data_IF_856442536113
#
_entry.id   IF_856442536113
#
_cell.length_a   1.000
_cell.length_b   1.000
_cell.length_c   1.000
_cell.angle_alpha   90.00
_cell.angle_beta   90.00
_cell.angle_gamma   90.00
#
_symmetry.space_group_name_H-M   'P 1'
#
loop_
_entity.id
_entity.type
_entity.pdbx_description
1 polymer ?
#
# COMPACT_ATOMS: atom_id res chain seq x y z
N UNK A 1 -24.62 33.26 -11.81
CA UNK A 1 -24.68 31.55 -10.67
C UNK A 1 -23.74 30.95 -11.84
N UNK A 2 -23.68 29.85 -12.44
CA UNK A 2 -23.22 29.35 -13.31
C UNK A 2 -21.48 29.30 -13.46
N UNK A 3 -21.08 30.83 -13.26
CA UNK A 3 -19.51 30.76 -13.11
C UNK A 3 -18.89 30.84 -11.50
N UNK A 4 -20.00 31.45 -10.85
CA UNK A 4 -19.15 30.38 -9.17
C UNK A 4 -19.52 29.20 -8.74
N UNK A 5 -20.70 28.47 -9.20
CA UNK A 5 -20.64 27.42 -9.11
C UNK A 5 -19.87 26.38 -10.07
N UNK A 6 -19.11 26.51 -10.95
CA UNK A 6 -18.10 26.41 -11.33
C UNK A 6 -16.62 26.40 -10.63
N UNK A 7 -17.04 27.83 -10.38
CA UNK A 7 -15.76 28.51 -9.52
C UNK A 7 -15.75 26.76 -8.14
N UNK A 8 -16.58 27.05 -7.34
CA UNK A 8 -16.85 26.14 -6.17
C UNK A 8 -16.59 24.81 -5.94
N UNK A 9 -16.71 24.46 -7.32
CA UNK A 9 -16.24 22.86 -8.08
C UNK A 9 -14.84 22.71 -8.33
N UNK A 10 -14.43 23.74 -8.96
CA UNK A 10 -12.90 23.81 -9.12
C UNK A 10 -12.18 23.85 -7.98
N UNK A 11 -12.66 24.51 -7.00
CA UNK A 11 -11.87 24.69 -5.79
C UNK A 11 -11.67 23.52 -4.87
N UNK A 12 -12.98 22.70 -4.66
CA UNK A 12 -13.12 21.85 -4.74
C UNK A 12 -12.48 20.72 -4.99
N UNK A 13 -12.64 20.39 -6.41
CA UNK A 13 -11.42 18.96 -6.82
C UNK A 13 -10.34 19.35 -6.49
N UNK A 14 -9.60 20.56 -6.33
CA UNK A 14 -8.22 20.89 -5.95
C UNK A 14 -7.98 20.76 -4.61
N UNK A 15 -8.75 20.78 -3.75
CA UNK A 15 -8.73 20.39 -1.83
C UNK A 15 -8.52 19.17 -1.91
N UNK A 16 -9.38 18.36 -3.15
CA UNK A 16 -9.74 16.72 -2.76
C UNK A 16 -8.18 16.39 -3.46
N UNK A 17 -7.82 16.86 -4.58
CA UNK A 17 -6.60 15.99 -4.74
C UNK A 17 -5.25 15.99 -3.97
N UNK A 18 -5.63 17.19 -3.51
CA UNK A 18 -3.89 17.83 -2.48
C UNK A 18 -4.05 16.78 -1.15
N UNK A 19 -5.49 16.30 -0.89
CA UNK A 19 -6.04 15.24 0.12
C UNK A 19 -5.47 13.76 -0.30
N UNK A 20 -5.98 13.74 -1.36
CA UNK A 20 -5.38 12.16 -1.93
C UNK A 20 -3.90 12.20 -2.24
N UNK A 21 -3.10 13.13 -2.77
CA UNK A 21 -1.78 12.87 -2.57
C UNK A 21 -1.19 12.10 -1.35
N UNK A 22 -1.82 12.86 -0.56
CA UNK A 22 -0.83 12.66 0.87
C UNK A 22 -1.47 10.95 1.89
N UNK A 23 -2.49 10.70 1.10
CA UNK A 23 -2.35 9.40 2.06
C UNK A 23 -2.17 8.51 1.06
N UNK A 24 -1.34 7.27 1.72
CA UNK A 24 -0.79 6.09 0.95
C UNK A 24 -1.99 5.16 1.17
N UNK A 25 -2.74 4.96 -0.23
CA UNK A 25 -4.40 4.26 -0.20
C UNK A 25 -3.77 2.94 -0.54
N UNK A 26 -4.85 1.79 -0.49
CA UNK A 26 -4.54 0.62 -1.26
C UNK A 26 -4.90 0.69 -3.25
N UNK A 27 -4.35 0.20 -3.77
CA UNK A 27 -4.46 -0.19 -4.84
C UNK A 27 -5.97 -0.23 -5.75
N UNK A 28 -7.04 -0.69 -5.08
CA UNK A 28 -8.12 -0.75 -5.56
C UNK A 28 -8.98 0.70 -5.02
N UNK A 29 -8.51 1.73 -3.73
CA UNK A 29 -8.59 2.92 -3.88
C UNK A 29 -8.27 3.66 -4.70
N UNK A 30 -7.32 3.60 -5.00
CA UNK A 30 -6.69 4.44 -6.17
C UNK A 30 -7.26 4.46 -7.36
N UNK A 31 -7.85 3.38 -7.84
CA UNK A 31 -8.40 2.90 -9.36
C UNK A 31 -10.04 3.81 -9.13
N UNK A 32 -10.65 3.88 -7.96
CA UNK A 32 -11.54 4.38 -7.26
C UNK A 32 -11.70 5.89 -7.03
N UNK A 33 -10.61 6.27 -6.76
CA UNK A 33 -10.27 7.58 -7.13
C UNK A 33 -10.46 8.22 -8.54
N UNK A 34 -9.34 7.25 -9.61
CA UNK A 34 -8.84 7.95 -10.86
C UNK A 34 -10.01 8.26 -11.28
N UNK A 35 -11.32 6.92 -11.28
CA UNK A 35 -13.07 6.94 -11.61
C UNK A 35 -13.24 7.99 -11.25
N UNK A 36 -12.84 8.29 -9.89
CA UNK A 36 -13.76 9.70 -9.55
C UNK A 36 -13.13 11.29 -10.21
N UNK A 37 -12.08 11.48 -9.98
CA UNK A 37 -11.28 12.19 -10.70
C UNK A 37 -12.04 12.62 -12.56
N UNK A 38 -12.27 11.28 -13.01
CA UNK A 38 -12.99 11.53 -14.77
C UNK A 38 -14.01 11.86 -14.72
N UNK A 39 -15.06 11.32 -13.80
CA UNK A 39 -16.44 11.84 -12.88
C UNK A 39 -16.45 13.33 -12.99
N UNK A 40 -15.54 13.67 -12.03
CA UNK A 40 -15.39 15.16 -11.87
C UNK A 40 -15.03 16.15 -13.03
N UNK A 41 -14.03 15.45 -13.55
CA UNK A 41 -13.75 16.66 -14.98
C UNK A 41 -15.04 16.86 -16.04
N UNK A 42 -15.21 15.15 -16.06
CA UNK A 42 -16.89 14.88 -17.04
C UNK A 42 -17.58 16.30 -16.89
N UNK A 43 -17.91 16.11 -15.57
CA UNK A 43 -19.12 16.81 -15.18
C UNK A 43 -18.70 18.62 -14.93
N UNK A 44 -18.13 18.77 -14.67
CA UNK A 44 -16.95 19.92 -14.83
C UNK A 44 -17.41 20.40 -16.44
N UNK A 45 -16.94 19.78 -17.53
CA UNK A 45 -16.95 19.77 -18.79
C UNK A 45 -18.19 20.13 -19.33
N UNK A 46 -19.16 18.94 -18.61
CA UNK A 46 -20.75 19.51 -18.97
C UNK A 46 -21.44 20.95 -18.68
N UNK A 47 -20.92 21.02 -17.63
CA UNK A 47 -21.35 22.18 -16.57
C UNK A 47 -21.22 23.45 -17.62
N UNK A 48 -19.59 23.65 -17.84
CA UNK A 48 -19.51 24.72 -18.79
C UNK A 48 -19.93 24.59 -20.20
N UNK A 49 -20.30 23.66 -20.71
CA UNK A 49 -20.59 23.12 -22.00
C UNK A 49 -22.29 23.31 -22.04
N UNK A 50 -22.47 23.99 -21.10
CA UNK A 50 -24.40 23.76 -20.57
C UNK A 50 -25.30 22.63 -20.81
N UNK A 51 -24.75 21.71 -20.90
CA UNK A 51 -25.94 20.53 -21.21
C UNK A 51 -26.28 20.17 -19.42
N UNK A 52 -25.23 20.54 -18.61
CA UNK A 52 -26.31 20.36 -17.23
C UNK A 52 -27.29 21.86 -17.23
N UNK A 53 -28.43 22.04 -17.01
CA UNK A 53 -29.22 22.67 -17.29
C UNK A 53 -29.41 23.48 -15.44
N UNK A 54 -28.37 24.80 -15.47
CA UNK A 54 -28.81 25.38 -14.14
C UNK A 54 -30.00 25.89 -13.80
N UNK A 55 -30.39 25.85 -14.56
CA UNK A 55 -32.05 27.16 -14.47
C UNK A 55 -32.73 26.49 -13.24
N UNK A 56 -33.45 27.42 -12.63
CA UNK A 56 -34.51 26.71 -11.35
C UNK A 56 -35.88 26.89 -12.15
N UNK A 57 -36.13 27.08 -13.36
CA UNK A 57 -37.17 27.12 -14.22
C UNK A 57 -37.52 25.37 -14.61
N UNK A 58 -35.95 25.16 -14.73
CA UNK A 58 -36.66 23.51 -15.39
C UNK A 58 -36.53 22.36 -14.46
N UNK A 59 -37.40 22.18 -13.31
CA UNK A 59 -38.38 21.82 -12.73
C UNK A 59 -39.35 21.34 -13.43
N UNK A 60 -39.40 20.21 -13.92
CA UNK A 60 -41.34 19.49 -14.06
C UNK A 60 -41.82 19.27 -13.34
N UNK A 61 -43.02 20.74 -12.60
CA UNK A 61 -43.60 20.10 -11.37
C UNK A 61 -44.50 18.71 -11.61
N UNK A 62 -44.56 18.02 -10.66
CA UNK A 62 -44.89 16.93 -10.16
C UNK A 62 -46.34 16.83 -10.69
N UNK A 63 -46.19 16.99 -12.26
CA UNK A 63 -47.56 16.54 -12.80
C UNK A 63 -47.15 15.10 -12.70
N UNK A 64 -48.74 14.45 -12.02
CA UNK A 64 -49.25 13.22 -12.32
C UNK A 64 -49.11 12.82 -13.96
N UNK A 65 -48.32 11.82 -14.36
CA UNK A 65 -49.51 11.65 -15.74
C UNK A 65 -49.00 11.71 -16.97
N UNK A 66 -48.24 11.70 -17.71
CA UNK A 66 -48.29 11.11 -19.29
C UNK A 66 -47.18 11.07 -20.09
N UNK A 67 -46.85 9.15 -19.73
CA UNK A 67 -45.88 9.58 -21.09
C UNK A 67 -45.71 10.63 -22.75
N UNK A 68 -44.22 11.06 -22.11
CA UNK A 68 -43.59 11.22 -23.54
C UNK A 68 -42.05 11.72 -22.90
N UNK A 69 -40.73 11.41 -23.79
CA UNK A 69 -39.64 11.01 -23.44
C UNK A 69 -39.15 12.60 -23.21
N UNK A 70 -38.88 12.82 -21.78
CA UNK A 70 -38.48 13.81 -21.67
C UNK A 70 -37.71 14.09 -19.95
N UNK A 71 -36.56 13.98 -19.82
CA UNK A 71 -35.70 14.10 -18.61
C UNK A 71 -36.03 13.56 -17.11
N UNK A 72 -35.08 12.84 -16.33
CA UNK A 72 -35.21 11.78 -15.57
C UNK A 72 -35.53 13.08 -13.83
N UNK A 73 -36.56 13.64 -14.14
CA UNK A 73 -37.18 14.35 -13.04
C UNK A 73 -36.77 13.49 -11.84
N UNK A 74 -36.21 13.55 -11.06
CA UNK A 74 -37.16 12.64 -9.68
C UNK A 74 -36.30 11.21 -9.32
N UNK A 75 -35.36 10.66 -10.01
CA UNK A 75 -34.62 9.29 -9.61
C UNK A 75 -33.74 9.55 -8.54
N UNK A 76 -34.63 9.49 -6.99
CA UNK A 76 -33.65 9.63 -5.96
C UNK A 76 -32.97 8.26 -5.94
N UNK A 77 -31.60 8.94 -5.84
CA UNK A 77 -30.28 7.47 -5.65
C UNK A 77 -30.13 7.13 -4.49
N UNK A 78 -30.66 6.26 -3.71
CA UNK A 78 -30.02 5.96 -2.74
C UNK A 78 -29.48 5.26 -2.39
N UNK A 79 -28.00 5.78 -1.84
CA UNK A 79 -26.60 5.12 -1.39
C UNK A 79 -26.46 4.19 -0.07
N UNK A 80 -26.13 2.88 0.05
CA UNK A 80 -25.93 2.74 1.44
C UNK A 80 -25.23 3.42 2.05
N UNK A 81 -25.42 3.52 3.85
CA UNK A 81 -24.58 4.11 4.71
C UNK A 81 -23.21 3.54 5.09
N UNK A 82 -22.51 4.50 5.29
CA UNK A 82 -21.09 4.21 5.32
C UNK A 82 -20.86 3.57 6.37
N UNK A 83 -22.00 3.49 7.35
CA UNK A 83 -21.46 2.87 8.64
C UNK A 83 -21.77 1.44 8.43
N UNK A 84 -22.27 1.25 7.85
CA UNK A 84 -23.22 -0.05 7.41
C UNK A 84 -21.90 -0.91 6.29
N UNK A 85 -20.95 -0.30 5.86
CA UNK A 85 -20.37 -0.94 5.02
C UNK A 85 -18.96 -1.18 5.60
N UNK A 86 -18.64 -0.64 6.59
CA UNK A 86 -17.57 -0.33 7.74
C UNK A 86 -18.21 -1.83 8.96
N UNK A 87 -19.28 -1.96 9.47
CA UNK A 87 -19.76 -2.31 10.40
C UNK A 87 -20.06 -4.02 9.35
N UNK A 88 -19.93 -4.29 8.26
CA UNK A 88 -20.36 -5.30 7.71
C UNK A 88 -18.09 -6.11 7.45
N UNK A 89 -17.66 -5.14 7.18
CA UNK A 89 -16.20 -5.29 6.92
C UNK A 89 -15.80 -5.85 8.22
N UNK A 90 -16.14 -5.51 9.35
CA UNK A 90 -15.60 -5.83 10.57
C UNK A 90 -16.08 -7.04 10.78
N UNK A 91 -17.56 -7.13 11.06
CA UNK A 91 -17.90 -8.58 11.13
C UNK A 91 -17.22 -9.43 10.16
N UNK A 92 -17.01 -9.16 9.22
CA UNK A 92 -16.26 -10.26 8.35
C UNK A 92 -14.62 -10.34 8.98
N UNK A 93 -13.83 -9.66 9.20
CA UNK A 93 -12.38 -9.38 10.22
C UNK A 93 -12.77 -10.17 11.30
N UNK A 94 -14.15 -10.00 12.63
CA UNK A 94 -14.02 -11.35 13.51
C UNK A 94 -14.73 -12.13 13.31
N UNK A 95 -15.73 -12.81 12.34
CA UNK A 95 -16.03 -13.98 12.02
C UNK A 95 -14.52 -15.20 11.23
N UNK A 96 -13.53 -14.51 10.67
CA UNK A 96 -12.68 -15.20 10.46
C UNK A 96 -11.92 -15.02 11.51
N UNK A 97 -11.37 -14.24 12.43
CA UNK A 97 -10.91 -14.61 13.80
C UNK A 97 -11.45 -15.38 15.01
N UNK A 98 -12.95 -15.69 14.98
CA UNK A 98 -13.16 -16.70 15.64
C UNK A 98 -13.03 -17.82 15.18
N UNK A 99 -13.23 -17.75 13.71
CA UNK A 99 -13.56 -19.46 13.62
C UNK A 99 -11.46 -19.77 13.45
N UNK A 100 -10.43 -18.97 12.97
CA UNK A 100 -9.16 -19.21 13.34
C UNK A 100 -9.36 -19.66 14.84
N UNK A 101 -9.89 -18.58 15.70
CA UNK A 101 -9.24 -18.88 17.46
C UNK A 101 -10.33 -20.36 17.34
N UNK A 102 -11.55 -21.12 16.82
CA UNK A 102 -12.15 -21.87 17.30
C UNK A 102 -11.43 -23.34 16.67
N UNK A 103 -10.56 -23.40 15.80
CA UNK A 103 -9.85 -24.23 15.33
C UNK A 103 -8.44 -24.51 16.12
N UNK A 104 -8.12 -23.35 16.30
CA UNK A 104 -7.05 -23.19 17.21
C UNK A 104 -7.62 -24.29 18.62
N UNK A 105 -8.22 -23.81 19.40
CA UNK A 105 -9.20 -24.67 20.51
C UNK A 105 -9.06 -26.08 20.18
N UNK A 106 -9.78 -26.12 19.11
CA UNK A 106 -9.95 -27.82 18.88
C UNK A 106 -8.37 -28.86 18.94
N UNK A 107 -7.47 -27.76 18.23
CA UNK A 107 -6.01 -28.36 18.01
C UNK A 107 -5.54 -28.50 19.36
N UNK A 108 -5.68 -27.70 19.91
CA UNK A 108 -4.81 -27.60 21.58
C UNK A 108 -5.74 -28.95 22.27
N UNK A 109 -6.93 -28.79 21.67
CA UNK A 109 -7.81 -30.08 22.87
C UNK A 109 -7.23 -31.68 22.17
N UNK A 110 -7.21 -31.49 20.87
CA UNK A 110 -6.49 -32.80 20.01
C UNK A 110 -5.35 -33.10 20.73
N UNK A 111 -4.22 -32.04 21.18
CA UNK A 111 -3.04 -31.99 21.79
C UNK A 111 -3.02 -32.93 22.73
N UNK A 112 -4.01 -31.98 23.97
CA UNK A 112 -4.41 -32.22 25.17
C UNK A 112 -4.72 -33.87 25.36
N UNK A 113 -5.34 -34.55 24.16
CA UNK A 113 -6.30 -35.78 24.42
C UNK A 113 -4.61 -36.96 23.69
N UNK A 114 -3.98 -36.09 22.80
CA UNK A 114 -2.91 -37.06 22.82
C UNK A 114 -1.79 -37.21 24.19
N UNK A 115 -1.89 -36.29 24.48
CA UNK A 115 -0.37 -36.38 25.51
C UNK A 115 -1.02 -36.71 27.41
N UNK A 116 -2.18 -36.64 27.40
CA UNK A 116 -2.52 -37.41 28.26
C UNK A 116 -2.39 -38.58 27.72
N UNK A 117 -3.42 -38.99 27.30
CA UNK A 117 -3.29 -40.58 26.38
C UNK A 117 -1.80 -41.47 26.53
N UNK A 118 -0.85 -40.74 26.07
CA UNK A 118 0.33 -41.20 26.38
C UNK A 118 1.07 -41.22 27.81
N UNK A 119 0.22 -40.03 28.66
CA UNK A 119 0.79 -40.45 30.27
C UNK A 119 -0.31 -41.66 30.75
N UNK A 120 -1.26 -42.15 30.16
CA UNK A 120 -2.22 -42.95 30.65
C UNK A 120 -1.84 -44.47 30.73
N UNK A 121 -1.11 -44.45 29.09
CA UNK A 121 -0.48 -45.77 28.61
C UNK A 121 0.13 -45.84 29.47
N UNK A 122 1.43 -45.17 29.92
CA UNK A 122 2.85 -45.34 30.55
C UNK A 122 2.08 -45.50 31.90
N UNK A 123 1.11 -45.10 32.76
CA UNK A 123 0.83 -45.37 33.80
C UNK A 123 0.05 -47.03 33.82
N UNK A 124 -0.51 -47.38 32.97
CA UNK A 124 -0.91 -48.68 33.15
C UNK A 124 -0.25 -50.05 32.88
N UNK A 125 0.83 -49.72 32.53
CA UNK A 125 2.41 -50.48 32.79
C UNK A 125 3.01 -50.74 34.05
N UNK A 126 3.24 -50.22 35.26
CA UNK A 126 3.07 -50.19 36.32
C UNK A 126 1.92 -50.47 37.01
N UNK A 127 1.66 -52.38 36.50
CA UNK A 127 1.12 -52.91 37.79
C UNK A 127 1.85 -53.81 38.37
N UNK A 128 1.97 -52.75 39.74
CA UNK A 128 2.61 -53.24 40.56
C UNK A 128 1.82 -53.96 41.73
N UNK A 129 1.92 -55.28 41.00
CA UNK A 129 0.59 -56.74 41.80
C UNK A 129 1.77 -57.42 42.24
N UNK A 130 2.91 -57.78 42.88
CA UNK A 130 3.77 -57.97 43.61
C UNK A 130 4.06 -57.46 44.73
N UNK A 131 3.52 -57.08 46.27
CA UNK A 131 3.90 -57.42 47.22
C UNK A 131 5.65 -57.33 47.42
N UNK A 132 6.80 -58.13 46.63
CA UNK A 132 8.16 -58.07 46.58
C UNK A 132 8.75 -57.17 45.54
N UNK A 133 8.06 -56.55 44.80
CA UNK A 133 8.04 -55.55 44.01
C UNK A 133 8.71 -54.10 44.78
N UNK A 134 7.64 -53.86 45.82
CA UNK A 134 7.77 -52.87 46.69
C UNK A 134 8.77 -52.67 47.99
N UNK A 135 9.35 -54.17 48.24
CA UNK A 135 10.32 -54.73 49.05
C UNK A 135 11.36 -54.50 48.49
N UNK A 136 12.31 -54.86 47.26
CA UNK A 136 13.28 -54.42 46.50
C UNK A 136 13.08 -53.12 46.16
N UNK A 137 12.14 -52.04 45.97
CA UNK A 137 12.45 -50.80 45.80
C UNK A 137 12.96 -50.51 47.33
N UNK A 138 12.09 -50.41 47.88
CA UNK A 138 12.38 -50.12 49.72
C UNK A 138 13.41 -50.24 50.11
N UNK A 139 14.29 -51.53 49.58
CA UNK A 139 15.51 -51.47 49.75
C UNK A 139 16.58 -51.11 49.11
N UNK A 140 16.04 -50.73 47.76
CA UNK A 140 16.82 -50.06 46.90
C UNK A 140 16.98 -48.41 47.41
N UNK A 141 16.15 -48.18 47.56
CA UNK A 141 15.58 -46.69 48.56
C UNK A 141 16.38 -46.40 49.77
N UNK A 142 16.79 -47.49 50.49
CA UNK A 142 17.54 -47.52 51.78
C UNK A 142 19.08 -46.79 51.39
N UNK A 143 19.13 -47.87 50.69
CA UNK A 143 20.95 -47.79 50.29
C UNK A 143 21.60 -46.90 49.58
N UNK A 144 21.10 -45.99 49.39
CA UNK A 144 21.09 -44.54 48.22
C UNK A 144 20.93 -43.31 48.96
N UNK A 145 21.67 -43.03 50.30
CA UNK A 145 21.73 -41.71 50.47
C UNK A 145 21.57 -41.13 49.34
N UNK A 146 21.11 -40.08 48.87
CA UNK A 146 21.17 -39.35 47.71
C UNK A 146 21.72 -38.47 48.51
N UNK A 147 22.94 -37.96 47.96
CA UNK A 147 23.42 -36.43 47.88
C UNK A 147 22.93 -35.54 46.95
N UNK A 148 21.92 -35.09 48.01
CA UNK A 148 21.61 -34.09 46.77
C UNK A 148 22.56 -32.60 46.50
N UNK A 149 23.57 -33.00 47.18
CA UNK A 149 24.54 -31.75 46.32
C UNK A 149 24.73 -32.15 44.50
N UNK A 150 24.91 -33.25 44.23
CA UNK A 150 25.91 -33.44 42.79
C UNK A 150 25.13 -33.77 41.43
N UNK A 151 23.81 -33.97 41.85
CA UNK A 151 22.98 -34.53 40.45
C UNK A 151 21.87 -33.59 40.33
N UNK A 152 20.75 -32.82 40.73
CA UNK A 152 19.60 -32.03 40.11
C UNK A 152 20.21 -30.46 39.34
N UNK A 153 21.46 -30.38 39.18
CA UNK A 153 22.13 -29.76 37.87
C UNK A 153 23.61 -30.07 37.33
N UNK A 154 23.82 -31.16 36.82
CA UNK A 154 25.09 -31.02 36.48
C UNK A 154 25.55 -30.14 35.92
N UNK A 155 27.07 -30.10 36.47
CA UNK A 155 27.62 -28.69 36.16
C UNK A 155 28.03 -27.96 34.23
N UNK A 156 27.54 -29.59 33.88
CA UNK A 156 27.45 -29.51 32.30
C UNK A 156 25.98 -28.92 31.61
N UNK A 157 24.83 -29.22 32.36
CA UNK A 157 24.04 -28.34 32.09
C UNK A 157 24.12 -27.02 32.26
N UNK A 158 24.62 -26.14 33.67
CA UNK A 158 24.95 -24.53 34.01
C UNK A 158 25.85 -24.43 32.84
N UNK A 159 26.96 -25.07 32.47
CA UNK A 159 28.36 -24.84 31.31
C UNK A 159 27.32 -24.55 30.11
N UNK A 160 26.52 -25.68 29.88
CA UNK A 160 25.64 -25.57 28.39
C UNK A 160 25.02 -24.11 28.23
N UNK A 161 23.52 -23.74 29.63
CA UNK A 161 23.25 -22.57 29.77
C UNK A 161 23.84 -22.07 29.48
N UNK A 162 25.25 -21.58 29.88
CA UNK A 162 26.10 -20.39 30.17
C UNK A 162 26.58 -20.12 28.76
N UNK A 163 27.07 -21.32 27.97
CA UNK A 163 27.12 -20.98 26.30
C UNK A 163 26.05 -20.67 25.89
N UNK A 164 24.83 -21.20 25.96
CA UNK A 164 23.87 -20.81 25.15
C UNK A 164 23.58 -19.38 25.42
N UNK A 165 23.50 -18.67 26.48
CA UNK A 165 23.51 -17.13 27.44
C UNK A 165 24.44 -16.47 25.93
N UNK A 166 25.64 -16.92 26.00
CA UNK A 166 26.99 -16.32 25.43
C UNK A 166 27.16 -16.53 24.11
N UNK A 167 26.06 -17.43 23.67
CA UNK A 167 25.94 -17.34 21.72
C UNK A 167 25.13 -16.07 21.66
N UNK A 168 23.95 -16.55 22.15
CA UNK A 168 22.79 -15.85 21.95
C UNK A 168 23.15 -14.07 22.42
N UNK A 169 24.05 -13.78 23.36
CA UNK A 169 24.29 -12.13 23.63
C UNK A 169 25.25 -12.00 22.63
N UNK A 170 26.10 -12.78 22.06
CA UNK A 170 27.02 -11.96 21.01
C UNK A 170 26.50 -12.05 19.88
N UNK A 171 25.95 -13.13 19.54
CA UNK A 171 24.57 -13.28 18.07
C UNK A 171 23.61 -12.36 18.29
N UNK A 172 23.25 -11.71 19.36
CA UNK A 172 22.17 -10.89 19.41
C UNK A 172 22.64 -8.97 19.23
N UNK A 173 23.77 -8.89 19.70
CA UNK A 173 24.86 -7.78 19.64
C UNK A 173 25.59 -7.65 18.21
N UNK A 174 25.84 -8.13 17.67
CA UNK A 174 26.07 -8.15 16.22
C UNK A 174 25.77 -8.15 15.49
N UNK A 175 24.65 -8.97 15.36
CA UNK A 175 23.03 -8.64 14.39
C UNK A 175 22.41 -7.21 14.13
N UNK A 176 22.06 -6.68 16.07
CA UNK A 176 21.65 -5.49 16.12
C UNK A 176 22.52 -4.72 16.00
N UNK A 177 24.08 -4.58 16.33
CA UNK A 177 25.05 -3.67 15.49
C UNK A 177 25.38 -3.39 13.98
N UNK A 178 25.67 -4.39 13.46
CA UNK A 178 25.08 -4.77 11.87
C UNK A 178 23.82 -4.18 11.35
N UNK A 179 22.51 -4.16 12.32
CA UNK A 179 21.44 -3.68 11.47
C UNK A 179 21.26 -2.62 11.53
N UNK A 180 21.80 -1.64 13.24
CA UNK A 180 21.95 -0.23 13.38
C UNK A 180 22.81 0.43 11.80
N UNK A 181 23.83 -0.03 11.57
CA UNK A 181 24.66 0.44 10.47
C UNK A 181 24.45 0.53 9.82
N UNK A 182 23.96 -0.74 9.18
CA UNK A 182 22.57 -0.70 8.14
C UNK A 182 22.03 0.39 7.79
N UNK A 183 21.14 0.73 8.71
CA UNK A 183 20.23 1.86 8.95
C UNK A 183 20.46 2.89 8.98
N UNK A 184 21.90 2.85 9.65
CA UNK A 184 22.69 4.13 9.42
C UNK A 184 22.99 4.60 8.35
N UNK A 185 23.61 3.76 7.42
CA UNK A 185 24.25 3.86 5.96
C UNK A 185 23.53 4.44 5.20
N UNK A 186 21.80 3.32 5.44
CA UNK A 186 20.95 3.99 4.27
C UNK A 186 20.48 4.91 4.76
N UNK A 187 20.30 5.62 6.03
CA UNK A 187 19.67 6.97 6.28
C UNK A 187 20.70 7.91 5.85
N UNK A 188 22.22 8.07 5.95
CA UNK A 188 22.96 8.50 5.27
C UNK A 188 23.26 8.51 3.62
N UNK A 189 22.76 7.43 3.00
CA UNK A 189 22.79 7.51 1.79
C UNK A 189 21.32 8.34 1.19
N UNK A 190 20.28 7.93 1.87
CA UNK A 190 19.02 8.92 1.48
C UNK A 190 19.53 10.63 1.55
N UNK A 191 19.93 11.19 2.62
CA UNK A 191 20.21 12.39 3.36
C UNK A 191 20.96 12.75 2.37
N UNK A 192 22.15 11.93 1.25
CA UNK A 192 22.67 12.61 0.69
C UNK A 192 22.42 12.49 -1.06
N UNK A 193 21.26 11.21 -1.37
CA UNK A 193 20.22 11.46 -2.43
C UNK A 193 19.36 12.55 -2.33
N UNK A 194 18.72 13.02 -1.14
CA UNK A 194 17.77 14.24 -0.72
C UNK A 194 18.84 15.62 -1.12
N UNK A 195 20.28 15.69 -0.76
CA UNK A 195 20.84 17.36 -0.85
C UNK A 195 21.10 16.84 -2.71
N UNK A 196 21.25 15.91 -3.03
CA UNK A 196 21.39 15.68 -4.69
C UNK A 196 20.63 16.47 -4.98
N UNK A 197 19.20 15.50 -4.67
CA UNK A 197 17.88 16.04 -5.59
C UNK A 197 17.76 17.84 -5.58
N UNK A 198 18.08 18.12 -4.15
CA UNK A 198 17.81 19.76 -3.91
C UNK A 198 18.83 20.35 -4.80
N UNK A 199 20.13 19.38 -4.45
CA UNK A 199 21.30 20.60 -5.77
C UNK A 199 20.70 20.36 -7.13
N UNK A 200 20.15 19.39 -7.59
CA UNK A 200 19.81 19.10 -8.60
C UNK A 200 18.19 20.08 -8.99
N UNK A 201 17.62 20.59 -8.39
CA UNK A 201 16.03 21.08 -8.85
C UNK A 201 16.83 22.49 -8.74
N UNK A 202 17.99 23.16 -7.92
CA UNK A 202 18.38 24.47 -7.61
C UNK A 202 18.87 25.02 -8.63
N UNK A 203 20.20 23.79 -9.43
CA UNK A 203 21.64 24.35 -9.94
C UNK A 203 21.02 24.10 -11.27
N UNK A 204 20.25 23.40 -11.96
CA UNK A 204 19.86 22.49 -13.44
C UNK A 204 18.64 22.81 -13.51
N UNK A 205 17.54 22.53 -12.65
CA UNK A 205 15.75 22.10 -13.19
C UNK A 205 15.34 24.10 -13.08
N UNK A 206 15.59 24.53 -11.91
CA UNK A 206 14.52 25.51 -11.92
C UNK A 206 15.17 27.01 -12.75
N UNK A 207 16.74 26.74 -13.20
CA UNK A 207 17.33 27.74 -13.74
C UNK A 207 16.85 27.52 -15.31
N UNK A 208 16.91 25.73 -15.78
CA UNK A 208 16.31 25.85 -17.08
C UNK A 208 15.08 26.01 -17.68
N UNK A 209 14.45 25.08 -16.17
CA UNK A 209 12.56 25.77 -17.09
C UNK A 209 12.33 27.14 -16.84
N UNK A 210 13.30 28.14 -15.76
CA UNK A 210 12.99 29.73 -15.62
C UNK A 210 13.69 29.87 -17.05
N UNK A 211 14.55 29.79 -17.75
CA UNK A 211 15.00 30.05 -18.63
C UNK A 211 14.45 29.87 -20.21
N UNK A 212 13.96 28.28 -20.04
CA UNK A 212 12.78 28.09 -21.37
C UNK A 212 11.41 28.66 -20.96
N UNK A 213 11.02 28.66 -19.97
CA UNK A 213 9.97 29.80 -19.61
C UNK A 213 9.92 31.31 -20.16
N UNK A 214 11.21 31.97 -19.69
CA UNK A 214 11.49 33.00 -19.88
C UNK A 214 11.31 33.09 -21.46
N UNK A 215 12.17 32.37 -22.22
CA UNK A 215 12.52 32.29 -23.77
C UNK A 215 11.14 31.91 -24.49
N UNK A 216 10.14 31.52 -23.97
CA UNK A 216 8.70 31.43 -24.41
C UNK A 216 7.54 32.62 -24.16
N UNK A 217 7.96 33.38 -23.29
CA UNK A 217 7.29 34.67 -22.76
C UNK A 217 7.72 35.59 -23.93
N UNK A 218 8.99 35.55 -24.04
CA UNK A 218 9.65 36.77 -24.93
C UNK A 218 9.60 36.44 -25.92
N UNK A 219 9.19 35.12 -26.45
CA UNK A 219 8.93 35.01 -28.30
C UNK A 219 7.40 35.32 -28.40
N UNK A 220 6.91 34.58 -27.57
CA UNK A 220 5.30 35.22 -27.58
C UNK A 220 5.22 37.06 -27.38
N UNK A 221 6.36 37.48 -27.33
CA UNK A 221 6.41 39.07 -27.53
C UNK A 221 6.66 39.71 -28.80
N UNK A 222 7.84 38.92 -29.21
CA UNK A 222 8.19 38.71 -30.51
C UNK A 222 7.37 38.77 -31.34
N UNK A 223 6.22 37.37 -31.36
CA UNK A 223 5.19 37.36 -32.55
C UNK A 223 4.24 37.97 -32.71
N UNK A 224 4.18 39.18 -31.88
CA UNK A 224 3.22 40.26 -32.61
C UNK A 224 3.51 41.37 -33.44
N UNK A 225 4.62 40.79 -34.75
CA UNK A 225 5.04 41.38 -35.71
C UNK A 225 5.59 40.20 -36.73
N UNK A 226 4.46 40.27 -37.42
CA UNK A 226 3.75 39.87 -38.91
C UNK A 226 3.47 38.57 -38.79
N UNK A 227 1.89 38.67 -39.10
CA UNK A 227 1.35 37.81 -39.93
C UNK A 227 1.44 37.44 -41.33
N UNK A 228 1.71 36.03 -41.58
CA UNK A 228 1.51 35.62 -43.35
C UNK A 228 1.48 34.27 -43.31
N UNK A 229 0.13 33.90 -43.44
CA UNK A 229 -0.13 32.44 -44.16
C UNK A 229 0.65 31.04 -43.91
N UNK A 230 0.38 30.28 -42.57
CA UNK A 230 0.77 28.89 -42.53
C UNK A 230 -0.31 28.46 -41.16
N UNK A 231 -1.31 27.46 -41.17
CA UNK A 231 -1.90 27.33 -40.00
C UNK A 231 -1.21 26.17 -39.26
N UNK A 232 0.32 25.90 -39.06
CA UNK A 232 0.90 25.09 -38.48
C UNK A 232 2.44 25.89 -37.80
N UNK A 233 2.87 25.36 -36.56
CA UNK A 233 3.61 26.43 -36.17
C UNK A 233 4.92 25.67 -36.61
N UNK A 234 5.93 26.13 -37.54
CA UNK A 234 7.09 25.34 -38.30
C UNK A 234 7.65 25.88 -37.23
N UNK A 235 8.54 25.17 -36.14
CA UNK A 235 9.97 25.22 -35.72
C UNK A 235 11.15 25.84 -36.71
N UNK A 236 11.24 27.38 -36.01
CA UNK A 236 12.27 28.18 -36.97
C UNK A 236 13.47 28.06 -36.79
N UNK A 237 14.08 26.43 -36.37
CA UNK A 237 15.10 25.81 -35.90
C UNK A 237 15.64 25.26 -37.73
N UNK A 238 16.75 25.83 -38.23
CA UNK A 238 17.16 24.98 -39.70
C UNK A 238 17.38 23.55 -39.20
N UNK A 239 16.50 22.63 -39.32
CA UNK A 239 16.72 21.05 -38.91
C UNK A 239 17.92 20.77 -39.77
N UNK A 240 18.91 20.61 -38.89
CA UNK A 240 20.52 19.77 -38.99
C UNK A 240 20.25 18.77 -39.46
N UNK A 241 21.05 18.14 -40.59
CA UNK A 241 20.99 16.63 -40.92
C UNK A 241 21.47 15.72 -40.29
N UNK A 242 22.11 16.07 -38.99
CA UNK A 242 22.41 15.08 -38.12
C UNK A 242 20.50 14.71 -37.30
N UNK A 243 19.69 15.50 -37.02
CA UNK A 243 18.16 15.21 -36.56
C UNK A 243 17.42 14.84 -37.65
N UNK A 244 17.30 14.98 -39.16
CA UNK A 244 17.21 14.04 -40.11
C UNK A 244 17.31 12.77 -39.93
N UNK A 245 18.27 12.47 -40.31
CA UNK A 245 19.12 10.87 -39.82
C UNK A 245 18.61 10.63 -38.74
N UNK A 246 18.21 11.38 -37.18
CA UNK A 246 17.78 10.25 -36.43
C UNK A 246 15.79 10.02 -36.53
N UNK A 247 15.69 11.23 -37.36
CA UNK A 247 14.28 10.94 -37.59
C UNK A 247 14.07 9.82 -38.67
N UNK A 248 14.45 9.21 -39.34
CA UNK A 248 14.86 8.70 -40.35
C UNK A 248 15.12 7.12 -39.76
N UNK A 249 16.18 7.49 -38.71
CA UNK A 249 16.32 6.21 -37.90
C UNK A 249 15.57 5.37 -37.54
N UNK A 250 14.81 6.63 -36.47
CA UNK A 250 13.63 6.28 -36.06
C UNK A 250 12.52 5.48 -36.95
N UNK A 251 12.10 5.96 -37.82
CA UNK A 251 11.23 5.32 -38.10
C UNK A 251 11.32 4.04 -39.24
N UNK A 252 12.68 4.14 -39.39
CA UNK A 252 13.13 2.97 -39.92
C UNK A 252 12.95 1.51 -38.40
N UNK A 253 13.51 1.87 -37.61
CA UNK A 253 13.04 1.01 -36.13
C UNK A 253 11.77 0.76 -36.20
N UNK A 254 10.75 1.58 -36.38
CA UNK A 254 9.36 1.57 -36.13
C UNK A 254 8.67 0.56 -37.05
N UNK A 255 9.76 1.07 -38.62
CA UNK A 255 8.88 0.28 -39.66
C UNK A 255 9.46 -1.65 -39.76
N UNK A 256 10.84 -1.48 -38.96
CA UNK A 256 11.28 -3.08 -38.81
C UNK A 256 10.07 -3.92 -37.97
N UNK A 257 9.89 -2.96 -36.68
CA UNK A 257 8.80 -3.17 -35.57
C UNK A 257 7.46 -4.25 -35.81
N UNK A 258 7.43 -3.30 -36.74
CA UNK A 258 5.92 -3.74 -37.34
C UNK A 258 6.11 -4.82 -38.23
N UNK A 259 7.45 -4.88 -39.02
CA UNK A 259 7.36 -6.25 -39.98
C UNK A 259 7.59 -7.76 -39.12
N UNK A 260 7.87 -7.69 -37.63
CA UNK A 260 7.93 -8.77 -37.04
C UNK A 260 6.82 -8.74 -36.10
N UNK A 261 6.03 -8.66 -36.36
CA UNK A 261 4.28 -9.01 -35.76
C UNK A 261 3.59 -9.57 -36.52
#
# INVERSE_FOLDING_TARGET
>A
MKQLLIWCIKKKIKEEDKKHQQSLLSSDDQVAINIAKVIKDETLHDLKDGTISTSWYNIPELSNDSGDNGMIANQEIVLPNPLNLTTEQNIKKFTKQLNRLKREKEQWKDMEKRNVSTLDKNLTSIDITDEKDINALRKHCKDKEVDYNDSVLGQQMVDHVASVYKDVTNKFSDNVENSIDELFNLTNTLTKVSHFVEKCTQSKLVPKISETTKSFVDKSKIQNIKATDSLWPTSSKPLGVKQILQGIAKLDSEKEAEMHV
#
